data_IF_991731051429
#
_entry.id   IF_991731051429
#
_cell.length_a   1.000
_cell.length_b   1.000
_cell.length_c   1.000
_cell.angle_alpha   90.00
_cell.angle_beta   90.00
_cell.angle_gamma   90.00
#
_symmetry.space_group_name_H-M   'P 1'
#
loop_
_entity.id
_entity.type
_entity.pdbx_description
1 polymer ?
#
# COMPACT_ATOMS: atom_id res chain seq x y z
N UNK A 1 55.63 20.63 9.97
CA UNK A 1 54.30 20.17 9.62
C UNK A 1 53.57 21.39 8.94
N UNK A 2 53.96 22.60 8.89
CA UNK A 2 52.87 23.29 8.27
C UNK A 2 53.24 23.66 6.66
N UNK A 3 54.36 23.50 6.33
CA UNK A 3 54.61 24.24 4.52
C UNK A 3 54.01 22.80 4.19
N UNK A 4 54.43 21.52 4.48
CA UNK A 4 53.50 20.36 3.88
C UNK A 4 52.37 20.51 3.69
N UNK A 5 51.38 20.84 4.83
CA UNK A 5 49.98 21.18 5.09
C UNK A 5 49.13 22.22 3.61
N UNK A 6 50.48 23.20 3.71
CA UNK A 6 50.11 24.26 2.89
C UNK A 6 50.21 23.92 1.29
N UNK A 7 51.35 23.40 1.09
CA UNK A 7 51.37 22.64 -0.03
C UNK A 7 50.39 21.50 -1.01
N UNK A 8 49.90 20.84 0.20
CA UNK A 8 48.68 20.24 0.02
C UNK A 8 47.58 20.77 -0.57
N UNK A 9 47.26 21.85 0.46
CA UNK A 9 46.29 22.79 0.06
C UNK A 9 46.24 23.27 -1.11
N UNK A 10 47.20 24.02 -1.71
CA UNK A 10 47.42 24.46 -3.05
C UNK A 10 46.98 23.89 -4.07
N UNK A 11 47.87 22.31 -3.80
CA UNK A 11 47.74 21.30 -4.13
C UNK A 11 46.02 21.13 -4.85
N UNK A 12 45.56 21.38 -3.50
CA UNK A 12 43.81 20.61 -3.77
C UNK A 12 43.30 22.25 -5.07
N UNK A 13 43.84 23.30 -4.53
CA UNK A 13 43.07 24.40 -5.50
C UNK A 13 43.50 24.46 -6.75
N UNK A 14 44.53 23.83 -7.01
CA UNK A 14 45.12 23.33 -8.62
C UNK A 14 44.42 22.74 -9.25
N UNK A 15 43.81 21.72 -8.61
CA UNK A 15 43.05 20.20 -8.83
C UNK A 15 41.60 20.80 -8.78
N UNK A 16 40.95 21.64 -7.97
CA UNK A 16 39.73 21.83 -7.89
C UNK A 16 39.75 22.68 -9.17
N UNK A 17 40.53 23.81 -9.33
CA UNK A 17 40.42 24.88 -10.33
C UNK A 17 40.08 26.24 -9.37
N UNK A 18 40.51 26.22 -8.38
CA UNK A 18 40.46 27.75 -7.33
C UNK A 18 41.62 28.27 -6.88
N UNK A 19 41.53 29.58 -6.63
CA UNK A 19 43.07 30.05 -5.59
C UNK A 19 43.09 29.78 -4.02
N UNK A 20 43.69 29.08 -3.88
CA UNK A 20 43.75 28.71 -2.42
C UNK A 20 44.21 29.94 -1.55
N UNK A 21 44.64 31.08 -1.60
CA UNK A 21 44.80 32.07 -1.16
C UNK A 21 43.67 33.15 -0.66
N UNK A 22 42.71 32.77 -1.55
CA UNK A 22 41.38 33.35 -1.89
C UNK A 22 40.10 33.13 -0.45
N UNK A 23 40.60 31.74 -0.69
CA UNK A 23 39.72 31.15 0.53
C UNK A 23 40.53 29.98 1.56
N UNK A 24 40.30 30.69 2.99
CA UNK A 24 41.09 29.48 4.11
C UNK A 24 40.76 28.22 3.51
N UNK A 25 41.76 27.77 4.49
CA UNK A 25 41.55 26.27 4.89
C UNK A 25 39.95 25.70 5.64
N UNK A 26 39.91 26.70 6.86
CA UNK A 26 39.10 26.36 7.26
C UNK A 26 37.64 27.13 6.70
N UNK A 27 37.52 27.78 6.23
CA UNK A 27 36.48 27.71 5.22
C UNK A 27 36.05 26.86 4.23
N UNK A 28 37.04 26.67 3.44
CA UNK A 28 36.81 25.46 2.72
C UNK A 28 36.02 24.30 2.56
N UNK A 29 37.17 23.43 3.88
CA UNK A 29 36.81 22.64 4.68
C UNK A 29 35.42 22.37 5.57
N UNK A 30 35.15 23.22 5.73
CA UNK A 30 33.92 24.20 6.80
C UNK A 30 32.63 23.72 5.76
N UNK A 31 32.77 24.16 4.53
CA UNK A 31 32.00 24.59 3.26
C UNK A 31 31.83 22.95 2.94
N UNK A 32 32.57 22.08 2.70
CA UNK A 32 32.86 21.00 2.21
C UNK A 32 32.27 20.07 3.82
N UNK A 33 32.17 20.31 4.15
CA UNK A 33 31.70 19.38 5.53
C UNK A 33 30.27 19.55 5.38
N UNK A 34 30.25 21.08 5.80
CA UNK A 34 28.36 21.24 5.06
C UNK A 34 27.62 20.36 4.02
N UNK A 35 28.71 20.28 2.81
CA UNK A 35 27.36 19.88 1.71
C UNK A 35 27.78 18.68 2.14
N UNK A 36 28.36 17.84 3.04
CA UNK A 36 28.32 16.18 2.91
C UNK A 36 27.25 16.27 3.99
N UNK A 37 27.26 16.89 4.59
CA UNK A 37 25.71 16.51 6.20
C UNK A 37 24.69 16.64 4.98
N UNK A 38 24.46 18.00 3.93
CA UNK A 38 23.55 18.14 3.16
C UNK A 38 22.92 17.36 2.11
N UNK A 39 24.10 16.77 1.69
CA UNK A 39 24.02 15.43 0.69
C UNK A 39 23.25 14.33 1.33
N UNK A 40 24.12 13.70 2.44
CA UNK A 40 23.49 12.84 2.95
C UNK A 40 22.18 12.95 3.58
N UNK A 41 21.88 13.98 3.75
CA UNK A 41 20.32 14.29 4.11
C UNK A 41 18.85 14.02 3.01
N UNK A 42 19.75 14.95 2.22
CA UNK A 42 18.84 15.10 0.60
C UNK A 42 18.85 13.79 -0.01
N UNK A 43 20.09 12.59 0.23
CA UNK A 43 19.97 11.34 0.49
C UNK A 43 18.91 10.80 0.86
N UNK A 44 18.68 10.40 2.41
CA UNK A 44 17.50 10.28 2.81
C UNK A 44 16.44 10.59 2.59
N UNK A 45 16.34 12.17 2.24
CA UNK A 45 14.70 12.42 2.33
C UNK A 45 14.50 11.75 0.54
N UNK A 46 15.20 11.78 -0.22
CA UNK A 46 15.28 11.15 -1.32
C UNK A 46 14.42 9.84 -1.45
N UNK A 47 15.36 9.18 -0.25
CA UNK A 47 14.60 7.46 -0.05
C UNK A 47 13.72 7.34 0.29
N UNK A 48 13.47 8.19 1.54
CA UNK A 48 11.38 8.64 1.91
C UNK A 48 10.36 8.88 0.43
N UNK A 49 10.99 9.48 0.06
CA UNK A 49 10.41 10.40 -0.84
C UNK A 49 9.38 8.98 -2.27
N UNK A 50 10.76 8.58 -2.34
CA UNK A 50 10.43 7.42 -3.41
C UNK A 50 9.71 6.28 -2.86
N UNK A 51 9.86 6.20 -1.42
CA UNK A 51 8.78 4.68 -0.98
C UNK A 51 7.51 5.45 -0.62
N UNK A 52 7.21 6.56 -0.42
CA UNK A 52 6.08 7.50 -0.29
C UNK A 52 5.08 7.48 -1.30
N UNK A 53 5.76 7.78 -2.51
CA UNK A 53 5.30 7.49 -4.03
C UNK A 53 4.81 6.08 -4.36
N UNK A 54 5.79 5.36 -4.09
CA UNK A 54 5.42 3.70 -4.13
C UNK A 54 4.08 3.33 -3.37
N UNK A 55 4.00 4.06 -2.11
CA UNK A 55 2.72 3.90 -1.66
C UNK A 55 1.40 4.18 -1.71
N UNK A 56 1.80 5.77 -2.46
CA UNK A 56 0.49 6.50 -3.13
C UNK A 56 0.06 5.43 -4.54
N UNK A 57 1.23 5.21 -5.26
CA UNK A 57 0.87 4.16 -6.29
C UNK A 57 0.44 3.36 -6.00
N UNK A 58 0.21 2.43 -5.07
CA UNK A 58 -0.25 1.11 -5.13
C UNK A 58 -1.40 1.36 -4.21
N UNK A 59 -2.04 2.29 -3.22
CA UNK A 59 -2.79 2.64 -2.68
C UNK A 59 -4.09 3.13 -3.93
N UNK A 60 -3.29 3.91 -4.91
CA UNK A 60 -4.30 3.85 -5.57
C UNK A 60 -4.86 2.95 -7.09
N UNK A 61 -3.78 2.41 -7.90
CA UNK A 61 -4.20 1.01 -8.17
C UNK A 61 -4.87 -0.02 -7.37
N UNK A 62 -4.86 -0.09 -6.26
CA UNK A 62 -5.80 -1.07 -5.02
C UNK A 62 -7.42 -0.72 -5.20
N UNK A 63 -7.24 1.07 -5.13
CA UNK A 63 -8.47 1.47 -5.37
C UNK A 63 -9.49 1.08 -6.48
N UNK A 64 -8.45 1.75 -7.54
CA UNK A 64 -8.83 1.69 -8.66
C UNK A 64 -9.38 0.23 -9.19
N UNK A 65 -8.21 -0.83 -9.42
CA UNK A 65 -9.43 -2.49 -8.92
C UNK A 65 -10.29 -2.78 -8.49
N UNK A 66 -10.72 -2.26 -7.16
CA UNK A 66 -11.11 -2.49 -6.46
C UNK A 66 -13.20 -2.17 -6.87
N UNK A 67 -12.73 -0.39 -7.42
CA UNK A 67 -14.11 0.21 -8.42
C UNK A 67 -14.13 -0.61 -9.14
N UNK A 68 -13.62 -1.13 -10.32
CA UNK A 68 -13.71 -1.64 -11.28
C UNK A 68 -14.24 -3.16 -11.37
N UNK A 69 -13.84 -3.74 -10.15
CA UNK A 69 -14.61 -5.15 -9.58
C UNK A 69 -15.89 -5.06 -8.72
N UNK A 70 -16.34 -3.55 -8.25
CA UNK A 70 -17.39 -3.54 -7.97
C UNK A 70 -18.30 -3.08 -9.38
N UNK A 71 -17.73 -2.10 -10.18
CA UNK A 71 -18.77 -2.28 -11.23
C UNK A 71 -19.20 -3.06 -11.91
N UNK A 72 -18.03 -4.08 -12.43
CA UNK A 72 -17.98 -5.15 -12.68
C UNK A 72 -19.34 -6.31 -12.42
N UNK A 73 -19.35 -6.21 -11.11
CA UNK A 73 -20.13 -7.13 -10.12
C UNK A 73 -21.72 -6.27 -9.73
N UNK A 74 -21.63 -4.83 -10.10
CA UNK A 74 -23.16 -4.89 -10.40
C UNK A 74 -23.64 -4.78 -11.52
N UNK A 75 -22.75 -4.38 -12.40
CA UNK A 75 -23.15 -5.11 -14.06
C UNK A 75 -23.64 -6.35 -14.17
N UNK A 76 -23.01 -7.48 -13.78
CA UNK A 76 -23.28 -8.34 -13.55
C UNK A 76 -24.51 -9.18 -12.84
N UNK A 77 -24.71 -8.48 -12.56
CA UNK A 77 -25.78 -8.47 -11.52
C UNK A 77 -27.45 -8.28 -12.52
N UNK A 78 -27.09 -6.90 -13.22
CA UNK A 78 -27.81 -6.42 -13.52
C UNK A 78 -28.49 -7.36 -14.88
N UNK A 79 -27.74 -7.35 -15.28
CA UNK A 79 -27.33 -8.98 -16.55
C UNK A 79 -28.38 -9.86 -16.25
N UNK A 80 -28.79 -10.14 -14.94
CA UNK A 80 -29.42 -11.46 -14.25
C UNK A 80 -30.66 -10.82 -13.85
N UNK A 81 -31.01 -9.69 -13.74
CA UNK A 81 -32.20 -9.26 -13.00
C UNK A 81 -32.18 -8.03 -13.99
N UNK A 82 -33.16 -8.26 -15.15
CA UNK A 82 -33.86 -6.94 -15.98
C UNK A 82 -34.88 -6.54 -15.59
N UNK A 83 -34.90 -5.50 -14.14
CA UNK A 83 -36.34 -5.51 -13.74
C UNK A 83 -37.19 -4.44 -14.45
N UNK A 84 -36.25 -3.60 -15.20
CA UNK A 84 -37.04 -2.59 -15.71
C UNK A 84 -37.23 -2.69 -17.58
N UNK A 85 -37.43 -3.61 -17.58
CA UNK A 85 -38.39 -4.05 -18.73
C UNK A 85 -39.18 -4.28 -18.25
N UNK A 86 -40.37 -2.97 -18.71
CA UNK A 86 -41.99 -3.30 -18.52
C UNK A 86 -42.15 -3.88 -19.91
N UNK A 87 -42.59 -5.44 -19.76
CA UNK A 87 -42.87 -5.68 -20.98
C UNK A 87 -42.81 -7.67 -21.08
N UNK A 88 -44.48 -8.07 -20.27
CA UNK A 88 -44.42 -9.54 -20.74
C UNK A 88 -43.28 -10.32 -21.11
N UNK A 89 -42.18 -10.82 -20.26
CA UNK A 89 -41.01 -11.26 -20.75
C UNK A 89 -41.27 -12.88 -19.71
N UNK A 90 -42.47 -13.81 -20.75
CA UNK A 90 -42.20 -15.52 -19.83
C UNK A 90 -40.65 -16.17 -20.32
N UNK A 91 -40.32 -16.12 -18.84
CA UNK A 91 -38.87 -17.21 -18.96
C UNK A 91 -37.49 -16.20 -17.79
N UNK A 92 -38.30 -15.20 -17.16
CA UNK A 92 -37.56 -14.85 -15.70
C UNK A 92 -37.34 -15.71 -14.96
N UNK A 93 -38.39 -16.64 -14.85
CA UNK A 93 -38.37 -17.81 -13.50
C UNK A 93 -36.62 -19.03 -14.39
N UNK A 94 -37.28 -19.40 -16.03
CA UNK A 94 -36.15 -20.33 -16.13
C UNK A 94 -34.68 -19.80 -15.96
N UNK A 95 -34.52 -18.54 -16.60
CA UNK A 95 -33.24 -17.61 -16.30
C UNK A 95 -32.74 -17.72 -14.83
N UNK A 96 -33.86 -17.29 -13.68
CA UNK A 96 -32.90 -17.69 -12.69
C UNK A 96 -32.82 -18.94 -11.91
N UNK A 97 -33.61 -19.71 -12.41
CA UNK A 97 -33.44 -21.57 -12.66
C UNK A 97 -32.10 -21.57 -13.03
N UNK A 98 -31.43 -21.26 -14.13
CA UNK A 98 -30.90 -21.64 -14.65
C UNK A 98 -29.25 -21.10 -14.16
N UNK A 99 -29.22 -20.02 -13.90
CA UNK A 99 -28.24 -19.43 -13.40
C UNK A 99 -28.12 -20.12 -11.37
N UNK A 100 -29.07 -20.51 -11.30
CA UNK A 100 -28.89 -21.20 -9.99
C UNK A 100 -28.16 -22.41 -10.18
N UNK A 101 -28.88 -23.54 -11.34
CA UNK A 101 -28.45 -24.69 -11.80
C UNK A 101 -26.95 -24.52 -12.08
N UNK A 102 -26.81 -23.96 -13.09
CA UNK A 102 -25.12 -23.65 -13.42
C UNK A 102 -24.25 -23.03 -12.80
N UNK A 103 -24.74 -22.72 -11.42
CA UNK A 103 -23.91 -21.70 -10.26
C UNK A 103 -23.47 -20.30 -11.06
N UNK A 104 -23.73 -20.18 -11.86
CA UNK A 104 -23.87 -18.61 -12.43
C UNK A 104 -24.04 -17.51 -11.05
N UNK A 105 -25.10 -18.15 -10.14
CA UNK A 105 -26.00 -17.06 -9.12
C UNK A 105 -24.67 -16.56 -8.08
N UNK A 106 -24.26 -17.51 -8.00
CA UNK A 106 -23.11 -17.73 -6.63
C UNK A 106 -21.70 -17.69 -6.72
N UNK A 107 -21.03 -17.27 -7.94
CA UNK A 107 -20.08 -16.71 -8.13
C UNK A 107 -19.27 -15.64 -7.44
N UNK A 108 -19.81 -14.78 -6.57
CA UNK A 108 -19.31 -14.16 -6.00
C UNK A 108 -18.67 -14.88 -4.06
N UNK A 109 -19.10 -15.94 -3.63
CA UNK A 109 -18.68 -16.53 -2.74
C UNK A 109 -17.51 -16.99 -2.61
N UNK A 110 -16.59 -17.35 -3.71
CA UNK A 110 -15.35 -18.33 -3.77
C UNK A 110 -14.47 -17.93 -3.77
N UNK A 111 -14.14 -16.17 -3.90
CA UNK A 111 -13.16 -15.71 -3.31
C UNK A 111 -12.68 -14.81 -2.30
N UNK A 112 -13.47 -16.13 -1.61
CA UNK A 112 -12.55 -16.31 0.20
C UNK A 112 -10.90 -16.51 -0.24
N UNK A 113 -9.84 -15.40 0.06
CA UNK A 113 -8.72 -15.71 0.14
C UNK A 113 -8.40 -16.88 0.68
N UNK A 114 -7.66 -17.81 0.10
CA UNK A 114 -7.09 -19.07 0.56
C UNK A 114 -6.90 -18.43 2.08
N UNK A 115 -7.45 -19.24 3.35
CA UNK A 115 -7.39 -18.54 4.93
C UNK A 115 -6.05 -19.71 5.14
N UNK A 116 -4.51 -19.49 4.86
CA UNK A 116 -3.47 -20.21 4.96
C UNK A 116 -4.20 -20.77 6.70
N UNK A 117 -4.14 -22.23 6.53
CA UNK A 117 -4.97 -23.43 7.23
C UNK A 117 -3.62 -23.66 8.17
N UNK A 118 -3.22 -22.86 9.11
CA UNK A 118 -2.24 -22.84 10.33
C UNK A 118 -2.45 -22.33 11.14
N UNK A 119 -3.84 -21.91 11.77
CA UNK A 119 -4.21 -21.70 12.88
C UNK A 119 -5.41 -22.05 12.94
N UNK A 120 -5.52 -23.25 13.66
CA UNK A 120 -7.00 -23.80 14.45
C UNK A 120 -6.84 -23.43 15.72
N UNK A 121 -7.30 -21.68 16.15
CA UNK A 121 -8.04 -21.69 17.37
C UNK A 121 -9.05 -22.11 17.44
N UNK A 122 -8.82 -23.19 18.42
CA UNK A 122 -10.11 -23.85 19.60
C UNK A 122 -11.22 -22.98 19.75
N UNK A 123 -12.24 -22.55 18.84
CA UNK A 123 -13.35 -21.67 19.81
C UNK A 123 -14.07 -22.74 20.78
N UNK A 124 -13.31 -22.36 21.93
CA UNK A 124 -13.76 -23.09 23.22
C UNK A 124 -15.32 -22.39 22.86
N UNK A 125 -16.33 -23.18 22.63
CA UNK A 125 -18.08 -22.78 23.03
C UNK A 125 -17.91 -22.29 24.82
N UNK A 126 -17.59 -21.26 25.08
CA UNK A 126 -18.14 -20.92 26.54
C UNK A 126 -19.58 -21.20 26.73
N UNK A 127 -19.58 -22.09 27.52
CA UNK A 127 -21.06 -22.89 27.76
C UNK A 127 -22.11 -21.89 28.48
N UNK A 128 -22.93 -21.97 27.75
CA UNK A 128 -24.63 -21.76 28.34
C UNK A 128 -24.49 -20.69 30.20
N UNK A 129 -25.09 -20.03 30.41
CA UNK A 129 -25.76 -19.44 31.50
C UNK A 129 -26.19 -20.21 31.57
N UNK A 130 -25.80 -20.46 33.57
CA UNK A 130 -26.84 -21.66 34.06
C UNK A 130 -27.26 -20.31 35.24
N UNK A 131 -28.01 -19.82 35.27
CA UNK A 131 -28.55 -18.97 36.34
C UNK A 131 -29.77 -19.75 37.18
N UNK A 132 -28.93 -20.78 38.37
CA UNK A 132 -29.73 -21.38 39.04
C UNK A 132 -29.83 -20.82 40.81
N UNK A 133 -30.61 -19.47 41.22
CA UNK A 133 -31.21 -19.50 42.57
C UNK A 133 -32.61 -18.63 42.80
N UNK A 134 -33.40 -19.48 42.80
CA UNK A 134 -34.79 -18.66 43.13
C UNK A 134 -34.99 -19.68 45.03
N UNK A 135 -35.36 -18.94 45.67
CA UNK A 135 -35.46 -19.34 47.05
C UNK A 135 -36.72 -19.96 46.66
N UNK A 136 -37.17 -20.67 47.62
CA UNK A 136 -38.94 -21.28 48.20
C UNK A 136 -39.06 -20.32 49.38
N UNK A 137 -39.84 -20.27 49.15
CA UNK A 137 -41.33 -19.83 50.53
C UNK A 137 -40.71 -19.79 51.51
#
# INVERSE_FOLDING_TARGET
MHKNMQKLYENIGSFLAFDPHSVSVEDFFGQLANFRLLFLEAMKENHKKKEMEEKIKRAKLAKEKAEREKQERQHKKKQLIDMNKEGDETGVMDSLMEALQSGAAFRDRRKRTPRNDNRRAVLERSRSRHNANHPAR
#
